data_IF_104152461626
#
_entry.id   IF_104152461626
#
_cell.length_a   1.000
_cell.length_b   1.000
_cell.length_c   1.000
_cell.angle_alpha   90.00
_cell.angle_beta   90.00
_cell.angle_gamma   90.00
#
_symmetry.space_group_name_H-M   'P 1'
#
loop_
_entity.id
_entity.type
_entity.pdbx_description
1 polymer ?
#
# COMPACT_ATOMS: atom_id res chain seq x y z
N UNK A 1 2.77 36.15 -27.64
CA UNK A 1 2.93 37.00 -27.41
C UNK A 1 2.44 37.70 -26.15
N UNK A 2 2.57 38.24 -25.69
CA UNK A 2 2.30 39.15 -24.31
C UNK A 2 2.40 39.09 -23.17
N UNK A 3 3.12 39.56 -22.68
CA UNK A 3 3.97 40.05 -21.09
C UNK A 3 2.63 40.74 -20.73
N UNK A 4 2.69 40.03 -19.76
CA UNK A 4 2.25 41.88 -18.47
C UNK A 4 2.76 40.76 -17.61
N UNK A 5 3.89 42.32 -16.91
CA UNK A 5 4.43 42.33 -15.45
C UNK A 5 4.12 42.92 -14.79
N UNK A 6 3.93 42.96 -13.46
CA UNK A 6 3.42 43.67 -12.20
C UNK A 6 3.80 43.12 -10.79
N UNK A 7 4.46 43.39 -10.64
CA UNK A 7 5.19 44.77 -9.49
C UNK A 7 5.39 44.59 -8.24
N UNK A 8 6.08 44.13 -7.11
CA UNK A 8 6.20 44.05 -5.82
C UNK A 8 5.58 45.26 -5.12
N UNK A 9 4.99 45.13 -3.73
CA UNK A 9 5.16 45.95 -2.73
C UNK A 9 5.07 45.73 -1.13
N UNK A 10 6.64 45.97 -0.90
CA UNK A 10 6.92 45.61 0.72
C UNK A 10 6.60 46.73 1.10
N UNK A 11 6.15 46.61 2.60
CA UNK A 11 5.99 47.27 3.59
C UNK A 11 5.99 46.57 5.06
N UNK A 12 7.09 46.77 5.68
CA UNK A 12 8.00 46.64 6.67
C UNK A 12 7.17 47.89 8.10
N UNK A 13 7.10 46.98 9.09
CA UNK A 13 6.95 48.13 9.91
C UNK A 13 7.07 47.44 11.60
N UNK A 14 8.02 48.46 12.26
CA UNK A 14 8.83 47.57 13.31
C UNK A 14 8.24 48.32 14.26
N UNK A 15 9.23 47.14 15.77
CA UNK A 15 9.11 46.98 16.77
C UNK A 15 8.59 48.01 17.71
N UNK A 16 7.88 48.01 19.12
CA UNK A 16 7.33 48.90 20.20
C UNK A 16 8.06 47.76 21.48
N UNK A 17 9.44 47.53 22.09
CA UNK A 17 9.19 47.58 23.06
C UNK A 17 8.83 48.34 24.40
N UNK A 18 8.05 48.14 25.54
CA UNK A 18 8.04 48.72 26.65
C UNK A 18 8.30 47.72 27.77
N UNK A 19 9.37 47.81 28.85
CA UNK A 19 9.14 47.41 30.11
C UNK A 19 8.96 48.33 30.80
N UNK A 20 8.63 47.84 31.89
CA UNK A 20 8.93 48.66 33.01
C UNK A 20 7.92 47.59 34.47
N UNK A 21 8.04 47.02 35.04
CA UNK A 21 9.20 47.55 36.85
C UNK A 21 8.24 47.22 37.73
N UNK A 22 8.68 46.79 38.98
CA UNK A 22 8.39 47.30 40.43
C UNK A 22 7.40 46.64 41.14
N UNK A 23 7.97 45.33 41.83
CA UNK A 23 8.20 45.46 43.47
C UNK A 23 7.22 45.29 43.94
N UNK A 24 7.31 44.35 45.43
CA UNK A 24 6.81 43.85 46.22
C UNK A 24 5.97 44.42 47.31
N UNK A 25 5.64 44.10 47.63
CA UNK A 25 5.01 44.05 49.40
C UNK A 25 4.23 43.09 50.42
N UNK A 26 4.59 42.44 51.24
CA UNK A 26 4.15 41.37 52.02
C UNK A 26 2.71 41.70 52.81
N UNK A 27 2.19 40.47 53.24
CA UNK A 27 1.49 40.58 54.66
C UNK A 27 0.63 39.43 55.11
N UNK A 28 0.91 38.05 55.58
CA UNK A 28 -0.10 37.86 56.24
C UNK A 28 -1.65 37.79 56.41
N UNK A 29 -1.33 35.86 56.59
CA UNK A 29 -2.26 34.96 57.22
C UNK A 29 -3.91 35.37 57.76
N UNK A 30 -4.92 34.31 57.50
CA UNK A 30 -5.55 33.56 58.56
C UNK A 30 -6.27 32.74 57.68
N UNK A 31 -6.23 31.57 58.55
CA UNK A 31 -7.02 29.89 58.53
C UNK A 31 -8.07 29.90 58.50
N UNK A 32 -8.96 29.38 57.36
CA UNK A 32 -10.46 28.65 57.88
C UNK A 32 -10.32 27.26 56.84
N UNK A 33 -10.55 26.25 57.40
CA UNK A 33 -10.92 24.76 57.01
C UNK A 33 -12.24 24.67 55.94
N UNK A 34 -11.73 24.33 54.79
CA UNK A 34 -13.17 23.99 53.98
C UNK A 34 -12.97 22.67 53.03
N UNK A 35 -13.46 21.04 53.06
CA UNK A 35 -13.03 20.53 52.33
C UNK A 35 -12.81 20.46 51.33
N UNK A 36 -11.79 19.39 51.17
CA UNK A 36 -10.93 18.95 49.72
C UNK A 36 -11.69 18.31 48.26
N UNK A 37 -12.67 18.90 47.92
CA UNK A 37 -12.84 18.68 46.17
C UNK A 37 -11.79 18.08 45.69
N UNK A 38 -11.71 16.86 45.97
CA UNK A 38 -10.49 16.51 44.93
C UNK A 38 -10.75 16.90 43.60
N UNK A 39 -9.76 17.31 42.85
CA UNK A 39 -9.86 17.81 41.55
C UNK A 39 -9.16 17.24 40.94
N UNK A 40 -9.12 15.99 39.86
CA UNK A 40 -7.80 15.24 39.25
C UNK A 40 -6.94 16.13 39.33
N UNK A 41 -5.83 16.23 39.44
CA UNK A 41 -4.39 17.48 39.00
C UNK A 41 -4.55 16.96 37.53
N UNK A 42 -4.23 18.42 36.68
CA UNK A 42 -4.19 18.50 35.66
C UNK A 42 -2.59 18.41 35.57
N UNK A 43 -2.54 17.03 34.39
CA UNK A 43 -0.86 16.83 34.05
C UNK A 43 -0.01 18.14 33.88
N UNK A 44 1.15 17.82 34.60
CA UNK A 44 1.95 18.92 34.02
C UNK A 44 2.59 18.82 33.26
N UNK A 45 2.56 18.18 32.21
CA UNK A 45 2.87 17.93 31.01
C UNK A 45 3.36 19.34 29.71
N UNK A 46 4.07 19.59 29.43
CA UNK A 46 4.03 20.63 28.67
C UNK A 46 3.43 20.51 27.19
N UNK A 47 2.53 21.14 27.00
CA UNK A 47 1.64 21.42 25.42
C UNK A 47 2.66 20.53 24.25
N UNK A 48 2.31 19.62 23.81
CA UNK A 48 3.10 19.22 22.90
C UNK A 48 2.02 18.54 21.24
N UNK A 49 2.60 19.33 19.89
CA UNK A 49 1.96 19.21 18.98
C UNK A 49 2.93 18.04 18.40
N UNK A 50 1.95 17.59 17.75
CA UNK A 50 2.42 16.15 16.88
C UNK A 50 1.86 16.55 15.54
N UNK A 51 2.58 16.20 14.26
CA UNK A 51 1.95 16.46 13.01
C UNK A 51 1.82 15.14 12.24
N UNK A 52 1.01 15.05 11.42
CA UNK A 52 0.37 13.84 10.67
C UNK A 52 0.33 14.37 9.34
N UNK A 53 1.32 13.38 8.68
CA UNK A 53 1.22 13.71 6.99
C UNK A 53 0.89 12.51 5.89
N UNK A 54 -0.54 12.89 5.40
CA UNK A 54 -0.32 12.08 4.61
C UNK A 54 -0.42 11.77 3.10
N UNK A 55 -0.62 10.84 2.04
CA UNK A 55 -0.82 11.22 0.73
C UNK A 55 -1.19 11.10 0.08
N UNK A 56 -2.50 11.25 0.60
CA UNK A 56 -4.45 11.04 -0.14
C UNK A 56 -4.73 12.20 -0.40
N UNK A 57 -5.30 12.59 -1.31
CA UNK A 57 -5.79 13.77 -1.54
C UNK A 57 -6.47 14.39 -0.42
N UNK A 58 -6.38 15.81 -0.14
CA UNK A 58 -7.24 16.90 0.78
C UNK A 58 -8.79 16.99 0.34
N UNK A 59 -9.91 15.81 -0.06
CA UNK A 59 -10.51 15.86 -0.89
C UNK A 59 -12.15 16.05 0.66
N UNK A 60 -13.35 16.75 0.23
CA UNK A 60 -13.94 16.81 1.01
C UNK A 60 -15.26 16.37 1.09
N UNK A 61 -15.35 15.06 0.33
CA UNK A 61 -16.23 13.68 0.87
C UNK A 61 -15.61 13.36 2.36
N UNK A 62 -16.74 13.05 2.45
CA UNK A 62 -16.92 12.47 4.38
C UNK A 62 -16.45 11.10 4.19
N UNK A 63 -16.21 10.16 3.26
CA UNK A 63 -15.63 8.95 3.17
C UNK A 63 -14.36 8.73 2.72
N UNK A 64 -13.64 9.54 2.35
CA UNK A 64 -12.10 9.17 2.11
C UNK A 64 -11.67 9.71 3.60
N UNK A 65 -10.34 9.41 2.91
CA UNK A 65 -9.11 9.16 4.06
C UNK A 65 -9.10 10.19 4.92
N UNK A 66 -8.74 11.28 3.64
CA UNK A 66 -8.13 12.83 4.87
C UNK A 66 -9.35 13.22 5.75
N UNK A 67 -10.74 13.10 5.23
CA UNK A 67 -12.15 13.60 6.85
C UNK A 67 -12.24 12.69 7.60
N UNK A 68 -11.80 11.36 7.43
CA UNK A 68 -11.86 10.33 8.66
C UNK A 68 -10.57 10.91 9.25
N UNK A 69 -9.18 11.01 9.11
CA UNK A 69 -8.02 11.05 9.59
C UNK A 69 -8.52 12.97 10.46
N UNK A 70 -9.37 13.47 9.75
CA UNK A 70 -9.67 14.86 10.65
C UNK A 70 -10.05 14.51 11.96
N UNK A 71 -11.38 13.81 11.79
CA UNK A 71 -12.61 13.75 12.29
C UNK A 71 -11.62 12.60 14.06
N UNK A 72 -10.58 11.62 13.02
CA UNK A 72 -9.88 10.77 14.03
C UNK A 72 -9.23 11.92 15.19
N UNK A 73 -8.38 12.64 14.59
CA UNK A 73 -7.77 14.27 15.21
C UNK A 73 -8.69 14.76 16.23
N UNK A 74 -9.82 14.92 15.55
CA UNK A 74 -10.41 16.12 16.66
C UNK A 74 -10.81 15.55 17.63
N UNK A 75 -11.57 13.97 17.65
CA UNK A 75 -11.23 13.15 18.49
C UNK A 75 -10.20 12.22 19.34
N UNK A 76 -9.78 12.61 19.12
CA UNK A 76 -7.76 12.43 19.72
C UNK A 76 -8.02 14.00 20.68
N UNK A 77 -7.85 14.93 20.59
CA UNK A 77 -7.82 16.44 20.28
C UNK A 77 -8.32 16.88 21.46
N UNK A 78 -9.50 16.18 21.52
CA UNK A 78 -11.12 15.75 22.68
C UNK A 78 -10.72 15.43 23.79
N UNK A 79 -10.09 14.47 23.80
CA UNK A 79 -10.08 12.86 24.47
C UNK A 79 -8.68 12.96 25.57
N UNK A 80 -7.49 13.49 24.96
CA UNK A 80 -6.60 13.30 25.46
C UNK A 80 -5.99 13.47 26.38
N UNK A 81 -5.87 13.75 27.75
CA UNK A 81 -5.11 14.20 28.91
C UNK A 81 -3.90 14.76 28.96
N UNK A 82 -2.70 14.12 28.04
CA UNK A 82 -1.06 14.71 28.06
C UNK A 82 -1.04 15.37 27.62
N UNK A 83 -1.79 16.71 27.06
CA UNK A 83 -2.06 17.98 26.63
C UNK A 83 -0.84 17.67 25.23
N UNK A 84 -1.64 17.05 24.40
CA UNK A 84 -0.88 16.35 22.98
C UNK A 84 -2.10 17.00 21.88
N UNK A 85 -1.54 17.93 20.99
CA UNK A 85 -2.62 18.34 20.07
C UNK A 85 -2.03 17.78 18.89
N UNK A 86 -3.04 17.38 18.18
CA UNK A 86 -2.62 16.38 16.55
C UNK A 86 -3.05 17.21 15.44
N UNK A 87 -2.10 17.57 14.85
CA UNK A 87 -2.36 18.46 13.22
C UNK A 87 -2.07 17.63 12.09
N UNK A 88 -2.98 17.74 11.15
CA UNK A 88 -3.37 16.51 10.24
C UNK A 88 -3.16 17.44 8.85
N UNK A 89 -2.02 17.30 8.28
CA UNK A 89 -2.61 17.59 6.98
C UNK A 89 -1.81 16.69 5.76
N UNK A 90 -2.80 16.41 4.44
CA UNK A 90 -2.56 15.58 3.21
C UNK A 90 -1.79 16.06 2.22
N UNK A 91 -2.52 15.12 0.96
CA UNK A 91 -2.11 15.41 -0.08
C UNK A 91 -0.38 15.87 -0.46
N UNK A 92 0.39 14.95 0.42
CA UNK A 92 1.94 15.04 0.32
C UNK A 92 2.15 13.88 -0.52
N UNK A 93 3.37 14.34 -1.20
CA UNK A 93 4.11 13.32 -2.28
C UNK A 93 5.36 13.01 -1.08
N UNK A 94 6.05 11.49 -1.70
CA UNK A 94 6.94 11.11 -0.59
C UNK A 94 7.69 11.69 -0.77
N UNK A 95 8.59 12.51 -2.21
CA UNK A 95 9.45 13.36 -2.05
C UNK A 95 9.06 14.10 -0.91
N UNK A 96 7.98 15.29 -1.14
CA UNK A 96 8.07 16.00 -0.35
C UNK A 96 8.53 15.71 0.95
N UNK A 97 7.76 14.62 1.32
CA UNK A 97 7.76 14.28 3.03
C UNK A 97 9.62 13.83 3.18
N UNK A 98 10.44 13.22 2.42
CA UNK A 98 11.54 13.00 2.62
C UNK A 98 12.48 14.31 2.25
N UNK A 99 12.09 15.02 1.73
CA UNK A 99 12.93 16.23 1.62
C UNK A 99 12.91 17.55 2.61
N UNK A 100 11.50 17.17 3.47
CA UNK A 100 10.82 18.34 4.54
C UNK A 100 11.92 17.29 5.67
N UNK A 101 11.90 15.74 5.96
CA UNK A 101 12.58 15.13 6.77
C UNK A 101 13.95 15.07 7.29
N UNK A 102 15.00 15.55 6.05
CA UNK A 102 16.14 15.83 5.56
C UNK A 102 16.46 17.26 6.56
N UNK A 103 15.93 17.52 6.40
CA UNK A 103 15.69 19.48 7.27
C UNK A 103 16.01 19.35 8.55
N UNK A 104 15.08 18.40 9.13
CA UNK A 104 15.12 17.98 10.64
C UNK A 104 13.88 18.61 10.99
N UNK A 105 12.77 19.02 10.24
CA UNK A 105 11.70 19.59 10.83
C UNK A 105 10.60 18.55 10.59
N UNK A 106 8.82 19.44 10.97
CA UNK A 106 8.29 18.41 10.69
C UNK A 106 8.07 17.29 9.48
N UNK A 107 7.03 16.22 8.76
CA UNK A 107 6.11 15.87 10.07
C UNK A 107 6.89 14.72 10.85
N UNK A 108 6.29 14.75 12.25
CA UNK A 108 6.77 13.43 13.37
C UNK A 108 6.07 12.16 12.70
N UNK A 109 5.09 12.32 12.17
CA UNK A 109 4.41 10.72 11.87
C UNK A 109 4.11 11.04 10.01
N UNK A 110 4.20 9.82 9.76
CA UNK A 110 3.66 10.39 7.90
C UNK A 110 3.36 8.98 6.98
N UNK A 111 2.44 9.18 6.46
CA UNK A 111 2.28 8.07 5.51
C UNK A 111 3.07 7.84 4.68
N UNK A 112 3.47 6.60 4.22
CA UNK A 112 4.77 6.30 3.53
C UNK A 112 4.50 5.26 2.51
N UNK A 113 5.09 4.41 1.77
CA UNK A 113 5.07 3.08 0.59
C UNK A 113 6.30 2.08 1.57
N UNK A 114 5.64 1.60 1.45
CA UNK A 114 6.57 -0.09 2.47
C UNK A 114 7.73 -0.25 1.76
N UNK A 115 8.11 -0.04 0.39
CA UNK A 115 9.39 -0.23 -0.06
C UNK A 115 10.26 0.64 0.09
N UNK A 116 9.88 1.66 0.85
CA UNK A 116 11.34 3.04 1.21
C UNK A 116 11.90 2.97 2.66
N UNK A 117 10.92 1.86 3.57
CA UNK A 117 11.59 1.93 4.85
C UNK A 117 13.19 1.46 5.19
N UNK A 118 13.16 0.52 4.32
CA UNK A 118 15.16 0.28 4.17
C UNK A 118 16.19 1.14 4.01
N UNK A 119 15.61 1.68 2.45
CA UNK A 119 16.83 3.00 2.49
C UNK A 119 16.46 4.15 3.25
N UNK A 120 15.44 4.54 3.72
CA UNK A 120 14.84 5.63 4.71
C UNK A 120 16.02 5.17 6.24
N UNK A 121 15.81 4.24 6.12
CA UNK A 121 15.76 4.06 8.02
C UNK A 121 17.59 3.62 8.06
N UNK A 122 18.66 3.12 7.30
CA UNK A 122 19.87 3.24 6.77
C UNK A 122 20.32 4.63 6.39
N UNK A 123 19.48 5.61 5.88
CA UNK A 123 20.05 6.78 5.91
C UNK A 123 19.38 7.78 7.36
N UNK A 124 19.13 7.23 8.76
CA UNK A 124 18.58 7.90 9.76
C UNK A 124 17.45 8.34 9.58
N UNK A 125 16.28 8.35 8.51
CA UNK A 125 15.39 9.49 8.57
C UNK A 125 14.14 8.38 9.12
N UNK A 126 13.93 7.36 9.86
CA UNK A 126 12.93 6.53 10.59
C UNK A 126 13.59 6.51 11.68
N UNK A 127 12.35 6.67 13.25
CA UNK A 127 12.63 5.90 14.31
C UNK A 127 12.77 4.59 14.38
N UNK A 128 13.34 4.49 15.17
CA UNK A 128 13.37 2.59 15.20
C UNK A 128 12.20 2.22 15.99
N UNK A 129 10.98 1.61 16.16
CA UNK A 129 9.71 1.67 16.86
C UNK A 129 9.63 0.55 17.68
N UNK A 130 10.54 -0.58 17.43
CA UNK A 130 10.53 -1.93 18.16
C UNK A 130 10.45 -1.84 19.39
N UNK A 131 10.86 -0.79 20.25
CA UNK A 131 10.74 -1.22 22.14
C UNK A 131 8.96 -0.51 22.11
N UNK A 132 8.64 0.60 21.50
CA UNK A 132 6.67 0.59 21.80
C UNK A 132 6.33 -0.15 21.17
N UNK A 133 6.34 -0.82 19.85
CA UNK A 133 5.28 -2.02 19.31
C UNK A 133 5.56 -3.34 20.38
N UNK A 134 6.61 -3.77 20.91
CA UNK A 134 6.94 -4.42 22.00
C UNK A 134 6.40 -4.78 23.34
N UNK A 135 6.51 -3.64 23.79
CA UNK A 135 6.20 -3.05 25.08
C UNK A 135 4.77 -2.65 25.11
N UNK A 136 3.84 -2.26 24.20
CA UNK A 136 2.69 -1.69 24.37
C UNK A 136 1.75 -2.84 24.13
N UNK A 137 1.44 -3.27 25.27
CA UNK A 137 0.41 -4.68 25.12
C UNK A 137 -0.80 -3.98 24.52
N UNK A 138 -1.41 -2.52 25.41
CA UNK A 138 -2.63 -2.43 25.09
C UNK A 138 -2.66 -2.46 23.83
N UNK A 139 -1.90 -1.40 22.84
CA UNK A 139 -2.18 -1.73 21.30
C UNK A 139 -2.27 -2.80 20.84
N UNK A 140 -1.72 -3.92 21.37
CA UNK A 140 -2.53 -5.78 20.51
C UNK A 140 -1.57 -5.78 19.29
N UNK A 141 -0.55 -5.79 19.06
CA UNK A 141 0.50 -6.23 17.89
C UNK A 141 0.18 -7.39 16.93
N UNK A 142 -0.93 -8.10 17.94
CA UNK A 142 -1.20 -9.21 17.48
C UNK A 142 -2.23 -9.45 16.92
N UNK A 143 -2.97 -8.39 16.49
CA UNK A 143 -4.01 -7.87 16.11
C UNK A 143 -3.98 -7.62 14.88
N UNK A 144 -2.86 -7.19 14.18
CA UNK A 144 -2.20 -7.54 12.96
C UNK A 144 -1.98 -8.55 12.05
N UNK A 145 -2.75 -8.46 11.21
CA UNK A 145 -2.08 -9.50 10.34
C UNK A 145 -0.42 -9.94 9.91
N UNK A 146 -0.25 -11.32 10.62
CA UNK A 146 0.86 -11.74 10.37
C UNK A 146 2.06 -11.12 9.37
N UNK A 147 1.59 -11.51 8.06
CA UNK A 147 2.72 -11.09 7.06
C UNK A 147 2.79 -9.61 6.32
N UNK A 148 2.16 -9.03 6.85
CA UNK A 148 2.04 -7.48 7.40
C UNK A 148 3.41 -7.05 7.37
N UNK A 149 3.90 -7.78 8.82
CA UNK A 149 4.67 -7.21 9.49
C UNK A 149 6.32 -7.58 8.61
N UNK A 150 6.59 -8.44 8.10
CA UNK A 150 7.66 -8.97 7.34
C UNK A 150 7.75 -7.77 6.44
N UNK A 151 6.41 -6.41 5.85
CA UNK A 151 7.24 -5.22 4.97
C UNK A 151 7.39 -3.85 5.96
N UNK A 152 7.01 -4.16 7.47
CA UNK A 152 7.45 -3.19 8.58
C UNK A 152 9.00 -3.52 9.07
N UNK A 153 9.69 -4.66 8.73
CA UNK A 153 10.72 -4.99 9.88
C UNK A 153 11.41 -4.89 8.60
N UNK A 154 13.08 -4.23 8.83
CA UNK A 154 13.97 -4.46 8.53
C UNK A 154 15.69 -4.72 8.89
N UNK A 155 16.23 -5.33 9.03
CA UNK A 155 17.72 -5.59 9.87
C UNK A 155 17.15 -5.88 11.28
N UNK A 156 16.05 -6.79 11.39
CA UNK A 156 15.23 -6.93 12.95
C UNK A 156 14.77 -6.10 13.80
N UNK A 157 14.45 -4.75 13.47
CA UNK A 157 14.11 -3.30 13.53
C UNK A 157 12.96 -3.03 13.19
N UNK A 158 11.82 -2.70 13.36
CA UNK A 158 10.42 -2.47 13.73
C UNK A 158 10.29 -0.83 12.82
N UNK A 159 10.32 -0.31 12.00
CA UNK A 159 10.46 1.07 11.24
C UNK A 159 9.15 1.58 11.13
N UNK A 160 8.38 0.82 10.40
CA UNK A 160 6.86 0.96 10.07
C UNK A 160 5.66 0.38 10.92
N UNK A 161 4.59 1.12 10.80
CA UNK A 161 3.67 0.73 11.27
C UNK A 161 2.12 0.03 10.05
N UNK A 162 1.70 -1.19 9.84
CA UNK A 162 1.48 -1.47 8.51
C UNK A 162 -0.09 -0.71 9.08
N UNK A 163 -0.97 0.26 8.22
CA UNK A 163 -2.06 0.60 8.03
C UNK A 163 -3.21 0.42 7.13
N UNK A 164 -2.96 -0.29 5.98
CA UNK A 164 -3.78 -0.79 5.05
C UNK A 164 -2.74 -2.16 4.59
N UNK A 165 -3.36 -3.17 3.78
CA UNK A 165 -2.76 -3.67 2.92
C UNK A 165 -3.60 -4.37 1.97
N UNK A 166 -2.89 -4.87 0.82
CA UNK A 166 -3.77 -4.93 -0.69
C UNK A 166 -3.03 -6.08 -0.87
N UNK A 167 -3.80 -6.59 -1.88
CA UNK A 167 -3.22 -8.20 -2.53
C UNK A 167 -3.70 -8.11 -4.26
N UNK A 168 -3.59 -9.16 -4.76
CA UNK A 168 -4.47 -8.97 -5.96
C UNK A 168 -5.45 -10.56 -6.11
N UNK A 169 -6.22 -10.54 -7.64
CA UNK A 169 -7.07 -11.20 -7.41
C UNK A 169 -7.52 -11.24 -8.55
N UNK A 170 -7.60 -13.02 -9.37
CA UNK A 170 -7.75 -12.76 -10.92
C UNK A 170 -9.81 -12.30 -10.76
N UNK A 171 -9.88 -11.37 -11.92
CA UNK A 171 -11.57 -11.44 -12.66
C UNK A 171 -11.40 -12.11 -13.87
N UNK A 172 -12.76 -12.36 -14.27
CA UNK A 172 -12.70 -12.92 -15.50
C UNK A 172 -14.32 -12.57 -15.63
N UNK A 173 -14.14 -13.05 -16.95
CA UNK A 173 -15.90 -12.92 -17.63
C UNK A 173 -16.37 -14.48 -17.97
N UNK A 174 -17.26 -14.79 -17.49
CA UNK A 174 -17.83 -16.16 -17.29
C UNK A 174 -18.36 -16.63 -19.08
N UNK A 175 -19.27 -16.00 -19.07
CA UNK A 175 -19.42 -16.07 -20.28
C UNK A 175 -18.64 -16.05 -21.74
N UNK A 176 -17.59 -14.88 -21.64
CA UNK A 176 -15.97 -15.60 -22.60
C UNK A 176 -15.43 -17.11 -22.44
N UNK A 177 -15.38 -17.18 -21.05
CA UNK A 177 -14.87 -18.78 -20.89
C UNK A 177 -15.62 -19.69 -20.95
N UNK A 178 -17.19 -19.68 -21.01
CA UNK A 178 -18.25 -20.24 -21.65
C UNK A 178 -18.07 -20.77 -23.14
N UNK A 179 -17.94 -19.76 -23.89
CA UNK A 179 -18.07 -19.33 -25.10
C UNK A 179 -16.11 -20.26 -25.54
N UNK A 180 -15.62 -20.48 -24.73
CA UNK A 180 -14.54 -21.11 -25.22
C UNK A 180 -14.73 -22.51 -24.81
N UNK A 181 -15.51 -23.19 -24.27
CA UNK A 181 -15.87 -24.24 -23.56
C UNK A 181 -15.51 -24.37 -22.39
N UNK A 182 -14.99 -23.97 -21.25
CA UNK A 182 -14.93 -23.60 -19.92
C UNK A 182 -15.75 -23.60 -19.23
N UNK A 183 -16.27 -24.08 -18.24
CA UNK A 183 -17.97 -23.80 -17.11
C UNK A 183 -17.36 -23.39 -15.68
N UNK A 184 -16.08 -23.76 -15.48
CA UNK A 184 -15.24 -23.14 -13.99
C UNK A 184 -14.02 -21.88 -14.79
N UNK A 185 -13.75 -21.31 -13.49
CA UNK A 185 -12.32 -20.72 -13.44
C UNK A 185 -11.38 -21.81 -13.48
N UNK A 186 -10.33 -21.47 -14.27
CA UNK A 186 -8.99 -22.36 -13.99
C UNK A 186 -8.68 -22.77 -12.78
N UNK A 187 -8.76 -24.16 -12.19
CA UNK A 187 -7.85 -24.33 -10.71
C UNK A 187 -6.60 -24.22 -10.22
N UNK A 188 -5.52 -23.97 -11.74
CA UNK A 188 -4.39 -24.11 -11.69
C UNK A 188 -3.77 -23.43 -12.90
N UNK A 189 -2.36 -23.04 -12.63
CA UNK A 189 -1.68 -22.41 -13.62
C UNK A 189 -1.75 -23.16 -15.26
N UNK A 190 -1.46 -24.30 -15.35
CA UNK A 190 -1.75 -25.53 -16.29
C UNK A 190 -3.07 -24.88 -17.04
N UNK A 191 -4.12 -25.33 -16.39
CA UNK A 191 -5.36 -25.10 -16.52
C UNK A 191 -5.77 -23.35 -17.25
N UNK A 192 -4.78 -22.50 -16.62
CA UNK A 192 -5.12 -21.05 -16.85
C UNK A 192 -4.52 -20.27 -17.85
N UNK A 193 -3.46 -21.25 -18.60
CA UNK A 193 -2.72 -21.45 -19.40
C UNK A 193 -3.10 -21.93 -20.86
N UNK A 194 -4.03 -23.08 -20.86
CA UNK A 194 -4.85 -23.74 -21.66
C UNK A 194 -6.04 -22.97 -21.96
N UNK A 195 -6.92 -21.78 -20.48
CA UNK A 195 -7.93 -21.44 -20.71
C UNK A 195 -7.60 -20.18 -21.59
N UNK A 196 -6.71 -19.21 -21.29
CA UNK A 196 -5.97 -17.91 -22.11
C UNK A 196 -5.45 -18.22 -23.41
N UNK A 197 -5.16 -19.62 -23.48
CA UNK A 197 -4.92 -20.44 -25.37
C UNK A 197 -6.66 -20.21 -25.76
N UNK A 198 -7.33 -20.54 -25.51
CA UNK A 198 -8.84 -21.12 -25.71
C UNK A 198 -9.79 -19.90 -25.61
N UNK A 199 -9.09 -19.01 -24.64
CA UNK A 199 -10.23 -17.50 -25.36
C UNK A 199 -9.43 -16.30 -26.14
N UNK A 200 -8.14 -16.89 -26.38
CA UNK A 200 -8.02 -15.83 -27.77
C UNK A 200 -8.49 -16.38 -28.86
N UNK A 201 -9.18 -15.06 -29.77
CA UNK A 201 -9.45 -14.95 -30.90
C UNK A 201 -8.61 -14.03 -31.65
N UNK A 202 -8.95 -14.54 -33.08
CA UNK A 202 -7.71 -13.88 -34.19
C UNK A 202 -8.99 -13.66 -34.83
N UNK A 203 -8.53 -11.99 -35.88
CA UNK A 203 -9.40 -12.22 -37.16
C UNK A 203 -8.63 -13.35 -38.18
N UNK A 204 -9.56 -13.10 -39.56
CA UNK A 204 -8.81 -13.71 -40.85
C UNK A 204 -7.23 -13.22 -41.24
N UNK A 205 -7.20 -12.00 -40.79
CA UNK A 205 -5.68 -11.30 -40.83
C UNK A 205 -4.60 -11.67 -40.13
N UNK A 206 -4.91 -12.56 -38.71
CA UNK A 206 -4.49 -13.12 -37.60
C UNK A 206 -3.89 -12.07 -36.69
N UNK A 207 -4.64 -10.89 -36.68
CA UNK A 207 -4.74 -9.47 -35.49
C UNK A 207 -5.38 -10.33 -34.43
N UNK A 208 -5.09 -9.86 -32.97
CA UNK A 208 -5.59 -10.24 -32.00
C UNK A 208 -6.75 -9.51 -32.07
N UNK A 209 -8.36 -9.88 -31.78
CA UNK A 209 -9.76 -9.58 -31.53
C UNK A 209 -10.02 -9.55 -29.81
N UNK A 210 -9.47 -10.70 -29.05
CA UNK A 210 -9.78 -11.42 -27.73
C UNK A 210 -8.31 -11.73 -27.46
N UNK A 211 -7.80 -11.40 -26.06
CA UNK A 211 -7.53 -12.43 -25.44
C UNK A 211 -7.69 -13.00 -24.43
N UNK A 212 -7.54 -14.43 -24.25
CA UNK A 212 -8.03 -15.16 -22.84
C UNK A 212 -7.03 -14.43 -22.07
N UNK A 213 -5.77 -13.53 -21.82
CA UNK A 213 -4.94 -12.99 -20.57
C UNK A 213 -4.05 -12.54 -21.07
N UNK A 214 -3.80 -11.03 -20.89
CA UNK A 214 -2.77 -10.69 -20.78
C UNK A 214 -1.90 -10.58 -19.78
N UNK A 215 -0.21 -11.67 -20.04
CA UNK A 215 0.18 -11.79 -18.90
C UNK A 215 1.02 -10.78 -17.81
N UNK A 216 1.24 -9.54 -18.61
CA UNK A 216 2.01 -8.56 -18.41
C UNK A 216 1.70 -6.81 -18.64
N UNK A 217 0.60 -6.57 -18.24
CA UNK A 217 -0.60 -5.94 -18.25
C UNK A 217 -0.23 -5.21 -17.37
N UNK A 218 0.26 -5.11 -16.53
CA UNK A 218 0.34 -4.11 -15.17
C UNK A 218 1.94 -4.26 -14.34
N UNK A 219 2.05 -3.06 -13.77
CA UNK A 219 3.61 -2.99 -13.29
C UNK A 219 3.73 -3.68 -12.45
N UNK A 220 2.77 -4.52 -11.39
CA UNK A 220 3.22 -5.89 -10.61
C UNK A 220 3.87 -7.14 -11.53
N UNK A 221 3.62 -7.29 -12.14
CA UNK A 221 3.87 -8.81 -13.18
C UNK A 221 4.48 -9.12 -13.06
N UNK A 222 5.89 -8.36 -13.30
CA UNK A 222 7.18 -8.92 -12.57
C UNK A 222 7.53 -9.64 -11.16
N UNK A 223 6.50 -9.45 -10.16
CA UNK A 223 6.61 -9.96 -9.19
C UNK A 223 5.50 -11.16 -8.59
N UNK A 224 4.74 -10.58 -9.31
CA UNK A 224 3.18 -11.45 -8.80
C UNK A 224 2.85 -12.56 -9.23
N UNK A 225 3.36 -13.08 -10.81
CA UNK A 225 3.92 -14.49 -10.90
C UNK A 225 4.74 -15.37 -10.38
N UNK A 226 5.68 -14.32 -10.34
CA UNK A 226 6.87 -15.87 -9.22
C UNK A 226 6.21 -15.92 -7.89
N UNK A 227 5.13 -14.71 -7.07
CA UNK A 227 4.56 -15.10 -6.09
C UNK A 227 4.13 -16.22 -5.92
N UNK A 228 2.77 -16.72 -7.37
CA UNK A 228 1.94 -17.73 -7.50
C UNK A 228 2.56 -18.87 -7.65
N UNK A 229 3.60 -18.86 -8.27
CA UNK A 229 4.20 -20.31 -8.43
C UNK A 229 5.67 -20.22 -7.59
N UNK A 230 5.07 -19.69 -6.38
CA UNK A 230 6.25 -20.07 -5.13
C UNK A 230 7.55 -20.07 -4.92
N UNK A 231 7.94 -18.57 -6.07
CA UNK A 231 9.26 -18.18 -6.39
C UNK A 231 9.86 -16.96 -5.12
N UNK A 232 11.21 -17.70 -4.83
CA UNK A 232 11.45 -16.52 -4.08
C UNK A 232 12.86 -15.45 -4.83
N UNK A 233 13.13 -13.98 -4.06
CA UNK A 233 13.96 -13.68 -4.43
C UNK A 233 14.89 -13.82 -3.73
N UNK A 234 14.80 -13.91 -2.66
CA UNK A 234 16.07 -13.94 -1.54
C UNK A 234 16.00 -15.36 -1.08
N UNK A 235 17.67 -15.73 -0.89
CA UNK A 235 17.61 -17.42 -0.06
C UNK A 235 18.64 -16.11 1.25
N UNK A 236 17.80 -16.44 2.35
CA UNK A 236 18.54 -15.74 3.54
C UNK A 236 19.04 -13.63 2.81
N UNK A 237 19.91 -13.68 2.81
CA UNK A 237 20.69 -12.21 2.92
C UNK A 237 21.29 -12.86 1.42
N UNK A 238 21.23 -13.77 0.45
CA UNK A 238 21.94 -13.80 -0.65
C UNK A 238 20.34 -13.49 -1.64
N UNK A 239 20.86 -12.76 -3.13
CA UNK A 239 19.73 -12.76 -4.25
C UNK A 239 19.52 -14.38 -4.73
N UNK A 240 18.68 -14.46 -5.19
CA UNK A 240 18.41 -16.07 -5.35
C UNK A 240 17.30 -16.04 -6.41
N UNK A 241 17.53 -15.28 -7.51
CA UNK A 241 16.69 -14.98 -8.89
C UNK A 241 16.64 -15.98 -9.56
N UNK A 242 17.57 -17.25 -9.85
CA UNK A 242 17.67 -18.37 -10.80
C UNK A 242 16.64 -19.70 -10.24
N UNK A 243 16.36 -19.04 -8.93
CA UNK A 243 15.79 -20.62 -8.68
C UNK A 243 14.47 -20.92 -9.67
N UNK A 244 13.76 -22.46 -9.33
CA UNK A 244 13.26 -23.05 -10.38
C UNK A 244 11.76 -22.05 -10.62
N UNK A 245 11.59 -21.98 -9.56
CA UNK A 245 9.51 -21.34 -9.74
C UNK A 245 9.77 -19.89 -10.39
N UNK A 246 10.97 -18.82 -9.82
CA UNK A 246 11.00 -17.57 -10.59
C UNK A 246 11.08 -18.05 -11.93
N UNK A 247 11.82 -19.21 -13.00
CA UNK A 247 11.84 -19.40 -14.12
C UNK A 247 10.62 -19.83 -14.31
N UNK A 248 9.99 -20.72 -14.27
CA UNK A 248 8.80 -20.94 -14.49
C UNK A 248 7.93 -20.29 -14.80
N UNK A 249 7.48 -19.57 -13.99
CA UNK A 249 6.98 -18.16 -13.75
C UNK A 249 6.80 -17.38 -15.12
N UNK A 250 8.13 -16.95 -15.15
CA UNK A 250 8.61 -15.90 -16.37
C UNK A 250 8.06 -16.93 -17.80
N UNK A 251 8.55 -18.40 -18.23
CA UNK A 251 8.35 -19.26 -18.98
C UNK A 251 6.34 -19.39 -19.32
N UNK A 252 5.81 -19.52 -18.21
CA UNK A 252 4.41 -18.82 -18.23
C UNK A 252 4.00 -18.03 -18.88
N UNK A 253 4.10 -16.74 -18.43
CA UNK A 253 4.28 -15.18 -19.32
C UNK A 253 4.76 -15.14 -21.07
N UNK A 254 5.58 -15.91 -20.81
CA UNK A 254 5.95 -16.03 -22.39
C UNK A 254 5.68 -17.00 -23.56
N UNK A 255 5.33 -17.95 -22.57
CA UNK A 255 4.65 -18.87 -23.37
C UNK A 255 3.16 -18.14 -24.04
N UNK A 256 3.04 -17.32 -23.66
CA UNK A 256 1.23 -17.08 -24.06
C UNK A 256 1.82 -15.47 -24.94
N UNK A 257 3.11 -14.86 -24.65
CA UNK A 257 3.29 -13.51 -25.40
C UNK A 257 3.45 -14.33 -26.87
N UNK A 258 4.75 -15.49 -26.86
CA UNK A 258 5.41 -16.20 -27.96
C UNK A 258 4.31 -16.62 -28.98
N UNK A 259 3.04 -16.94 -28.27
CA UNK A 259 2.23 -17.71 -29.39
C UNK A 259 1.79 -16.75 -30.03
N UNK A 260 1.67 -15.52 -29.56
CA UNK A 260 0.62 -14.55 -30.37
C UNK A 260 1.54 -13.45 -30.94
N UNK A 261 3.02 -13.22 -30.87
CA UNK A 261 4.14 -12.26 -30.76
C UNK A 261 3.69 -10.84 -30.15
N UNK A 262 4.77 -11.19 -29.23
CA UNK A 262 4.69 -9.94 -28.24
C UNK A 262 4.37 -8.24 -29.29
N UNK A 263 5.16 -7.93 -30.22
CA UNK A 263 4.33 -6.71 -31.12
C UNK A 263 2.87 -6.58 -30.80
N UNK A 264 2.41 -7.97 -31.12
CA UNK A 264 1.06 -7.99 -31.97
C UNK A 264 0.45 -7.96 -30.65
N UNK A 265 0.79 -8.40 -29.54
CA UNK A 265 -0.13 -7.94 -28.20
C UNK A 265 0.50 -7.08 -27.85
N UNK A 266 0.90 -6.28 -27.75
CA UNK A 266 1.33 -4.50 -27.35
C UNK A 266 0.63 -4.26 -28.31
N UNK A 267 -0.09 -4.11 -29.83
CA UNK A 267 -0.49 -3.31 -30.70
C UNK A 267 -1.99 -3.54 -30.18
N UNK A 268 -2.18 -4.73 -29.53
CA UNK A 268 -3.46 -5.33 -28.86
C UNK A 268 -3.92 -4.15 -27.65
N UNK A 269 -3.18 -4.16 -26.94
CA UNK A 269 -3.24 -3.33 -25.58
C UNK A 269 -3.56 -2.07 -25.79
N UNK A 270 -2.17 -1.48 -26.87
CA UNK A 270 -2.65 -0.25 -27.14
C UNK A 270 -3.84 0.37 -27.52
N UNK A 271 -4.99 -0.39 -28.07
CA UNK A 271 -5.90 -0.44 -28.12
C UNK A 271 -7.39 -0.47 -27.13
N UNK A 272 -6.68 -0.73 -26.23
CA UNK A 272 -7.64 -0.91 -24.71
C UNK A 272 -8.02 0.67 -24.52
N UNK A 273 -9.05 1.15 -23.76
CA UNK A 273 -9.48 2.11 -23.16
C UNK A 273 -8.63 2.39 -21.34
N UNK A 274 -8.99 3.18 -20.95
CA UNK A 274 -8.33 3.40 -19.84
C UNK A 274 -8.85 2.40 -18.43
N UNK A 275 -8.26 1.48 -18.07
CA UNK A 275 -8.60 0.67 -16.94
C UNK A 275 -9.24 1.04 -15.83
N UNK A 276 -10.49 0.65 -15.21
CA UNK A 276 -11.39 1.12 -14.04
C UNK A 276 -12.07 2.37 -14.80
N UNK A 277 -12.50 2.33 -16.14
CA UNK A 277 -13.53 3.26 -16.67
C UNK A 277 -14.66 2.38 -17.08
N UNK A 278 -15.62 2.63 -17.54
CA UNK A 278 -16.73 2.57 -19.02
C UNK A 278 -15.78 1.57 -20.17
N UNK A 279 -14.74 1.99 -20.30
CA UNK A 279 -14.10 1.77 -21.31
C UNK A 279 -12.81 0.61 -21.24
N UNK A 280 -12.73 0.12 -20.44
CA UNK A 280 -12.29 -1.29 -19.68
C UNK A 280 -12.31 -2.39 -20.55
N UNK A 281 -10.74 -3.10 -20.90
CA UNK A 281 -10.87 -3.85 -21.74
C UNK A 281 -11.63 -4.94 -21.25
N UNK A 282 -12.20 -5.55 -20.26
CA UNK A 282 -12.54 -6.17 -19.47
C UNK A 282 -14.03 -6.54 -20.11
N UNK A 283 -14.72 -5.53 -19.64
CA UNK A 283 -15.91 -4.88 -19.73
C UNK A 283 -16.28 -4.91 -21.20
N UNK A 284 -15.13 -4.33 -21.97
CA UNK A 284 -15.56 -4.47 -23.39
C UNK A 284 -15.18 -5.80 -24.16
N UNK A 285 -15.31 -6.75 -23.71
CA UNK A 285 -15.21 -8.17 -23.94
C UNK A 285 -13.82 -8.44 -25.21
N UNK A 286 -12.76 -7.63 -24.99
CA UNK A 286 -11.51 -7.29 -25.27
C UNK A 286 -10.38 -8.68 -24.23
N UNK A 287 -10.83 -8.98 -23.66
CA UNK A 287 -9.55 -9.48 -22.19
C UNK A 287 -10.70 -10.32 -21.13
N UNK A 288 -10.91 -11.80 -21.38
CA UNK A 288 -11.52 -12.51 -21.06
C UNK A 288 -11.45 -12.91 -19.45
N UNK A 289 -9.42 -12.38 -18.75
CA UNK A 289 -9.50 -12.86 -17.39
C UNK A 289 -8.50 -11.29 -17.48
N UNK A 290 -8.05 -11.22 -16.33
CA UNK A 290 -6.94 -10.50 -15.64
C UNK A 290 -7.07 -10.34 -14.35
N UNK A 291 -5.60 -10.33 -14.06
CA UNK A 291 -5.26 -10.39 -12.22
C UNK A 291 -5.86 -8.63 -11.87
N UNK A 292 -5.97 -8.15 -10.87
CA UNK A 292 -6.20 -6.53 -10.70
C UNK A 292 -6.01 -6.76 -9.10
N UNK A 293 -5.56 -5.36 -8.70
CA UNK A 293 -5.01 -5.04 -7.09
C UNK A 293 -6.62 -4.91 -7.02
N UNK A 294 -7.12 -5.10 -5.31
CA UNK A 294 -8.15 -4.97 -4.66
C UNK A 294 -8.55 -3.57 -4.69
N UNK A 295 -7.80 -3.00 -4.95
CA UNK A 295 -8.00 -1.03 -5.17
C UNK A 295 -9.06 -1.17 -6.17
N UNK A 296 -8.92 -1.75 -7.53
CA UNK A 296 -9.62 -1.61 -8.74
C UNK A 296 -11.14 -2.20 -8.46
N UNK A 297 -11.63 -3.00 -6.83
CA UNK A 297 -12.86 -3.55 -6.88
C UNK A 297 -13.56 -2.56 -7.09
N UNK A 298 -13.92 -1.57 -6.39
CA UNK A 298 -14.72 -0.18 -6.61
C UNK A 298 -15.19 -0.11 -8.06
N UNK A 299 -14.17 0.41 -8.85
CA UNK A 299 -14.08 0.41 -10.32
C UNK A 299 -15.16 -0.34 -10.79
N UNK A 300 -14.79 -2.14 -10.87
CA UNK A 300 -15.11 -3.10 -11.52
C UNK A 300 -16.79 -2.99 -10.83
N UNK A 301 -17.30 -2.66 -9.58
CA UNK A 301 -18.55 -2.60 -8.99
C UNK A 301 -19.26 -1.32 -9.39
N UNK A 302 -18.88 -0.50 -9.52
CA UNK A 302 -19.04 0.50 -10.16
C UNK A 302 -19.52 0.64 -11.92
N UNK A 303 -18.71 0.63 -12.80
CA UNK A 303 -18.20 0.00 -14.07
C UNK A 303 -18.77 -0.93 -14.93
N UNK A 304 -18.52 -2.27 -13.90
CA UNK A 304 -19.16 -3.47 -14.60
C UNK A 304 -20.64 -3.66 -14.37
N UNK A 305 -21.71 -2.80 -13.88
CA UNK A 305 -22.83 -3.41 -13.79
C UNK A 305 -23.59 -3.61 -14.79
N UNK A 306 -23.38 -3.81 -15.55
CA UNK A 306 -23.88 -4.13 -17.42
C UNK A 306 -23.53 -5.38 -18.28
N UNK A 307 -22.09 -6.03 -17.30
CA UNK A 307 -21.56 -7.20 -17.48
C UNK A 307 -21.38 -8.19 -16.68
N UNK A 308 -21.39 -9.52 -16.82
CA UNK A 308 -21.37 -10.33 -15.73
C UNK A 308 -19.58 -10.64 -15.51
N UNK A 309 -19.38 -10.69 -14.57
CA UNK A 309 -17.89 -11.11 -14.27
C UNK A 309 -18.11 -11.39 -12.26
N UNK A 310 -16.84 -12.57 -12.35
CA UNK A 310 -16.20 -12.92 -11.31
C UNK A 310 -15.04 -12.85 -10.80
N UNK A 311 -14.65 -12.99 -9.50
CA UNK A 311 -13.54 -12.96 -8.91
C UNK A 311 -13.23 -14.66 -8.57
N UNK A 312 -11.83 -14.89 -8.49
CA UNK A 312 -11.25 -15.74 -7.84
C UNK A 312 -9.51 -15.67 -7.39
N UNK A 313 -9.33 -16.49 -6.23
CA UNK A 313 -7.72 -16.23 -6.19
C UNK A 313 -6.77 -16.50 -7.40
N UNK A 314 -6.05 -16.19 -7.42
CA UNK A 314 -4.59 -16.53 -8.23
C UNK A 314 -4.48 -18.16 -8.07
N UNK A 315 -5.11 -18.48 -9.44
CA UNK A 315 -4.07 -19.95 -9.60
C UNK A 315 -2.79 -20.07 -9.07
N UNK A 316 -2.20 -21.19 -8.61
CA UNK A 316 -1.02 -21.73 -8.23
C UNK A 316 -0.75 -23.01 -8.74
N UNK A 317 0.82 -23.20 -9.94
CA UNK A 317 1.01 -24.64 -10.27
C UNK A 317 0.37 -25.71 -9.58
N UNK A 318 -0.18 -27.07 -10.15
CA UNK A 318 -0.52 -28.21 -9.55
C UNK A 318 1.03 -28.45 -8.44
N UNK A 319 0.35 -29.28 -6.57
CA UNK A 319 1.51 -29.37 -5.87
C UNK A 319 2.44 -28.41 -5.69
N UNK A 320 2.03 -26.86 -6.11
CA UNK A 320 3.00 -25.96 -5.34
C UNK A 320 1.99 -24.80 -4.50
N UNK A 321 3.00 -24.69 -3.40
CA UNK A 321 2.22 -24.01 -2.39
C UNK A 321 2.33 -22.34 -3.05
N UNK A 322 1.77 -22.38 -3.91
CA UNK A 322 1.81 -20.22 -4.14
C UNK A 322 2.01 -19.59 -3.12
N UNK A 323 1.75 -18.08 -2.99
CA UNK A 323 1.60 -17.09 -2.43
C UNK A 323 0.69 -16.29 -3.02
N UNK A 324 -0.11 -15.33 -2.84
CA UNK A 324 -0.37 -14.18 -3.18
C UNK A 324 0.43 -12.89 -3.10
N UNK A 325 0.85 -11.75 -3.79
CA UNK A 325 1.39 -10.54 -2.90
C UNK A 325 1.09 -9.72 -2.30
N UNK A 326 1.08 -9.56 -1.41
CA UNK A 326 1.18 -8.30 -0.53
C UNK A 326 2.05 -6.84 -0.76
N UNK A 327 1.06 -6.02 -0.69
CA UNK A 327 1.67 -4.70 -0.29
C UNK A 327 1.02 -4.27 1.11
N UNK A 328 1.90 -2.92 1.03
CA UNK A 328 0.89 -2.21 2.31
C UNK A 328 1.14 -0.82 2.35
N UNK A 329 0.21 -0.17 3.16
CA UNK A 329 0.77 1.51 3.01
C UNK A 329 0.75 1.37 4.37
N UNK A 330 1.84 2.27 4.95
CA UNK A 330 2.54 2.44 6.27
C UNK A 330 2.23 3.67 7.13
N UNK A 331 2.29 3.62 8.07
CA UNK A 331 2.96 5.10 8.91
C UNK A 331 4.11 4.79 9.55
N UNK A 332 5.30 5.97 9.47
CA UNK A 332 6.04 5.70 10.05
C UNK A 332 6.51 7.74 10.70
N UNK A 333 7.51 6.81 11.84
CA UNK A 333 7.42 7.89 12.64
C UNK A 333 8.92 8.94 12.10
N UNK A 334 9.36 10.03 12.21
CA UNK A 334 10.38 10.74 11.85
C UNK A 334 11.77 10.66 12.94
N UNK A 335 13.02 9.93 12.58
CA UNK A 335 13.52 9.60 13.86
C UNK A 335 14.09 11.27 14.27
N UNK A 336 13.90 12.30 13.85
CA UNK A 336 14.04 13.70 14.22
C UNK A 336 12.88 14.35 15.21
N UNK A 337 11.80 13.72 15.58
CA UNK A 337 10.65 13.85 16.32
C UNK A 337 11.09 14.54 17.61
N UNK A 338 10.70 15.48 18.21
CA UNK A 338 11.43 16.52 19.38
C UNK A 338 10.59 15.24 21.03
N UNK A 339 9.52 14.65 20.26
CA UNK A 339 9.12 14.13 21.65
C UNK A 339 8.50 12.43 21.04
N UNK A 340 9.15 11.41 21.30
CA UNK A 340 8.87 10.64 20.26
C UNK A 340 7.77 9.33 21.77
N UNK A 341 7.60 9.51 22.60
CA UNK A 341 7.16 9.68 23.66
C UNK A 341 5.59 9.93 23.31
N UNK A 342 5.06 11.21 23.13
CA UNK A 342 3.78 11.71 22.88
C UNK A 342 3.94 11.64 21.51
N UNK A 343 4.51 11.50 20.11
CA UNK A 343 4.13 10.60 19.28
C UNK A 343 3.97 9.21 18.71
N UNK A 344 4.38 8.51 19.61
CA UNK A 344 3.78 6.98 19.77
C UNK A 344 2.16 7.37 20.23
N UNK A 345 2.36 7.63 21.07
CA UNK A 345 0.89 7.62 21.74
C UNK A 345 -0.13 8.50 20.56
N UNK A 346 -0.10 9.38 19.93
CA UNK A 346 -0.42 9.37 18.17
C UNK A 346 -0.33 8.37 17.33
N UNK A 347 0.60 7.87 17.49
CA UNK A 347 0.82 6.69 16.17
C UNK A 347 -0.22 5.32 16.65
N UNK A 348 -0.21 5.08 18.26
CA UNK A 348 -0.29 4.09 18.99
C UNK A 348 -2.43 4.20 18.61
N UNK A 349 -2.91 5.39 18.71
CA UNK A 349 -4.54 5.61 19.08
C UNK A 349 -4.41 6.28 17.10
N UNK A 350 -4.12 6.32 16.24
CA UNK A 350 -3.76 6.30 14.73
C UNK A 350 -4.52 4.89 14.52
N UNK A 351 -3.66 3.90 14.74
CA UNK A 351 -3.45 2.93 14.49
C UNK A 351 -3.79 1.67 15.48
N UNK A 352 -4.81 2.17 16.33
CA UNK A 352 -5.80 1.24 17.49
C UNK A 352 -6.66 0.76 16.68
N UNK A 353 -7.09 -0.34 17.06
CA UNK A 353 -8.19 -0.86 16.96
C UNK A 353 -9.48 -0.12 16.12
N UNK A 354 -10.22 0.98 17.49
CA UNK A 354 -11.20 1.22 17.39
C UNK A 354 -10.72 2.56 15.93
N UNK A 355 -9.84 3.15 15.76
CA UNK A 355 -9.78 4.07 14.46
C UNK A 355 -9.17 3.08 13.43
N UNK A 356 -9.08 2.07 13.17
CA UNK A 356 -8.71 1.41 12.11
C UNK A 356 -10.12 0.58 11.54
N UNK A 357 -11.09 0.33 12.57
CA UNK A 357 -12.54 0.12 12.42
C UNK A 357 -12.60 1.09 11.58
N UNK A 358 -13.05 2.18 12.36
CA UNK A 358 -13.52 3.70 11.88
C UNK A 358 -13.38 4.15 10.45
N UNK A 359 -11.83 3.63 10.35
CA UNK A 359 -11.45 4.12 8.76
C UNK A 359 -11.70 3.00 7.55
N UNK A 360 -11.77 1.92 7.89
CA UNK A 360 -12.48 0.73 7.13
C UNK A 360 -13.66 1.43 6.72
N UNK A 361 -14.88 1.67 7.37
CA UNK A 361 -16.16 2.05 7.36
C UNK A 361 -16.10 2.83 5.91
N UNK A 362 -15.02 3.91 5.44
CA UNK A 362 -14.63 4.86 4.90
C UNK A 362 -14.46 3.82 3.43
N UNK A 363 -13.26 3.20 3.62
CA UNK A 363 -11.92 3.12 2.64
C UNK A 363 -12.36 1.75 2.11
N UNK A 364 -13.26 0.61 2.62
CA UNK A 364 -13.73 -0.33 1.57
C UNK A 364 -14.48 0.00 0.33
N UNK A 365 -15.10 1.32 0.01
CA UNK A 365 -15.32 1.47 -0.79
C UNK A 365 -14.40 1.94 -2.13
N UNK A 366 -13.48 1.89 -1.82
CA UNK A 366 -11.74 2.24 -2.58
C UNK A 366 -10.98 1.02 -2.79
N UNK A 367 -11.73 -0.10 -2.09
CA UNK A 367 -10.97 -1.32 -1.69
C UNK A 367 -9.34 -1.23 -1.37
N UNK A 368 -9.16 -0.62 -0.04
CA UNK A 368 -8.57 -0.62 0.33
C UNK A 368 -8.89 -1.08 1.81
N UNK A 369 -8.17 -1.99 2.33
CA UNK A 369 -8.53 -2.95 3.79
C UNK A 369 -7.41 -2.21 4.71
N UNK A 370 -7.71 -2.16 6.09
CA UNK A 370 -6.83 -2.10 7.22
C UNK A 370 -6.45 -3.43 7.27
N UNK A 371 -5.12 -3.34 8.07
CA UNK A 371 -4.11 -3.88 8.43
C UNK A 371 -4.28 -5.10 9.43
N UNK A 372 -5.48 -4.49 10.09
CA UNK A 372 -5.68 -5.40 11.47
C UNK A 372 -6.99 -6.39 11.15
N UNK A 373 -6.85 -7.40 12.34
CA UNK A 373 -7.70 -8.68 11.92
C UNK A 373 -8.96 -8.45 12.17
N UNK A 374 -9.18 -7.88 13.26
CA UNK A 374 -10.42 -6.79 13.80
C UNK A 374 -10.93 -5.71 12.98
N UNK A 375 -10.24 -4.57 12.09
CA UNK A 375 -10.81 -4.47 10.94
C UNK A 375 -11.40 -5.04 10.33
N UNK A 376 -10.93 -6.11 9.13
CA UNK A 376 -11.88 -6.69 8.43
C UNK A 376 -12.32 -7.74 8.51
N UNK A 377 -12.67 -8.49 10.00
CA UNK A 377 -13.69 -8.72 10.52
C UNK A 377 -14.94 -7.92 10.56
N UNK A 378 -15.01 -7.17 10.85
CA UNK A 378 -15.44 -5.85 10.89
C UNK A 378 -16.22 -5.56 9.45
N UNK A 379 -15.41 -5.60 7.78
CA UNK A 379 -15.79 -5.34 6.74
C UNK A 379 -16.41 -6.32 6.57
N UNK A 380 -16.59 -7.64 7.21
CA UNK A 380 -17.01 -8.83 6.70
C UNK A 380 -18.48 -9.15 7.14
N UNK A 381 -18.09 -9.04 8.78
CA UNK A 381 -19.29 -9.36 9.73
C UNK A 381 -20.42 -8.12 9.83
N UNK A 382 -20.06 -7.10 10.22
CA UNK A 382 -21.34 -5.51 10.52
C UNK A 382 -21.02 -4.42 9.53
N UNK A 383 -20.36 -4.19 8.54
CA UNK A 383 -20.95 -3.51 7.41
C UNK A 383 -21.67 -4.15 6.33
N UNK A 384 -22.08 -3.40 5.81
CA UNK A 384 -23.31 -3.84 4.18
C UNK A 384 -22.10 -3.24 2.96
N UNK A 385 -21.58 -4.20 2.73
CA UNK A 385 -20.57 -4.26 1.83
C UNK A 385 -20.95 -4.99 0.40
N UNK A 386 -20.60 -5.04 -0.52
CA UNK A 386 -20.67 -6.46 -1.32
C UNK A 386 -19.90 -7.99 -0.92
N UNK A 387 -20.78 -8.68 -1.68
CA UNK A 387 -20.15 -10.29 -1.16
C UNK A 387 -18.61 -9.86 -1.63
N UNK A 388 -17.85 -9.55 -2.80
CA UNK A 388 -17.11 -9.52 -3.55
C UNK A 388 -15.77 -9.00 -2.49
N UNK A 389 -16.09 -7.50 -1.54
CA UNK A 389 -15.17 -6.88 -0.60
C UNK A 389 -15.12 -8.14 0.43
N UNK A 390 -16.38 -8.66 0.94
CA UNK A 390 -16.49 -9.66 1.78
C UNK A 390 -15.19 -10.98 1.77
N UNK A 391 -15.51 -11.23 0.44
CA UNK A 391 -14.43 -12.25 -0.13
C UNK A 391 -12.94 -11.69 -0.20
N UNK A 392 -12.83 -10.91 -0.26
CA UNK A 392 -11.31 -9.93 -0.91
C UNK A 392 -11.06 -10.26 0.73
N UNK A 393 -11.58 -9.12 1.56
CA UNK A 393 -11.23 -9.22 3.25
C UNK A 393 -11.18 -10.49 3.67
N UNK A 394 -11.43 -11.45 3.54
CA UNK A 394 -11.68 -13.13 3.57
C UNK A 394 -10.29 -13.84 3.40
N UNK A 395 -10.30 -13.46 1.89
CA UNK A 395 -8.65 -13.67 1.62
C UNK A 395 -7.90 -13.35 1.97
N UNK A 396 -7.49 -11.86 2.34
CA UNK A 396 -6.29 -11.12 3.22
C UNK A 396 -5.90 -11.59 4.93
N UNK A 397 -7.23 -12.23 5.19
CA UNK A 397 -7.31 -13.08 6.28
C UNK A 397 -6.72 -14.42 6.29
N UNK A 398 -6.88 -15.37 5.09
CA UNK A 398 -7.08 -16.44 5.36
C UNK A 398 -6.13 -17.44 4.83
N UNK A 399 -5.48 -16.48 3.55
CA UNK A 399 -4.43 -16.74 2.63
C UNK A 399 -3.06 -16.87 2.67
N UNK A 400 -2.20 -17.60 2.09
CA UNK A 400 -0.48 -17.67 1.98
C UNK A 400 -0.54 -16.06 1.22
N UNK A 401 0.12 -15.24 1.97
CA UNK A 401 0.42 -14.00 1.43
C UNK A 401 1.86 -14.02 1.66
N UNK A 402 2.95 -13.11 0.62
CA UNK A 402 4.26 -13.38 0.48
C UNK A 402 4.44 -11.75 0.47
N UNK A 403 5.30 -11.39 0.43
CA UNK A 403 6.07 -9.66 -0.43
C UNK A 403 7.00 -10.12 -0.86
N UNK A 404 7.97 -9.02 -1.12
CA UNK A 404 9.25 -8.73 -1.98
C UNK A 404 10.52 -8.07 -0.49
N UNK A 405 11.47 -8.83 -0.85
CA UNK A 405 12.58 -8.61 0.21
C UNK A 405 12.52 -7.02 0.53
N UNK A 406 12.76 -6.68 1.92
CA UNK A 406 13.16 -5.85 2.39
C UNK A 406 14.74 -5.81 2.54
N UNK A 407 14.84 -4.84 1.68
CA UNK A 407 16.35 -4.46 1.47
C UNK A 407 16.10 -3.27 0.77
N UNK A 408 17.85 -2.56 1.20
CA UNK A 408 18.25 -1.12 1.00
C UNK A 408 18.30 -0.62 -0.57
N UNK A 409 17.83 -1.50 -1.24
CA UNK A 409 17.90 -1.41 -2.73
C UNK A 409 17.07 -2.27 -3.67
N UNK A 410 15.88 -2.15 -2.69
CA UNK A 410 14.42 -2.72 -2.89
C UNK A 410 13.89 -1.97 -4.79
N UNK A 411 14.47 -0.56 -4.85
CA UNK A 411 13.95 -0.24 -5.95
C UNK A 411 14.62 -0.57 -7.14
N UNK A 412 16.03 -0.52 -7.04
CA UNK A 412 17.23 -1.23 -7.87
C UNK A 412 16.88 -2.22 -8.11
N UNK A 413 16.73 -3.31 -7.06
CA UNK A 413 16.02 -4.55 -7.76
C UNK A 413 15.00 -4.57 -8.71
N UNK A 414 13.93 -4.29 -8.01
CA UNK A 414 12.76 -4.36 -9.07
C UNK A 414 13.27 -3.84 -10.43
N UNK A 415 13.80 -2.68 -10.72
CA UNK A 415 13.87 -2.06 -12.18
C UNK A 415 15.27 -3.31 -12.72
N UNK A 416 15.40 -3.33 -11.92
CA UNK A 416 16.97 -4.74 -12.58
C UNK A 416 15.83 -5.94 -13.30
N UNK A 417 14.91 -6.22 -12.31
CA UNK A 417 14.17 -7.18 -12.72
C UNK A 417 13.46 -6.95 -13.68
N UNK A 418 12.73 -5.86 -13.46
CA UNK A 418 11.49 -5.18 -14.86
C UNK A 418 12.57 -4.98 -16.32
N UNK A 419 13.60 -4.48 -16.40
CA UNK A 419 14.71 -4.50 -18.02
C UNK A 419 14.82 -5.56 -17.84
N UNK A 420 15.91 -6.72 -17.78
CA UNK A 420 16.10 -7.67 -17.62
C UNK A 420 15.04 -8.89 -18.30
N UNK A 421 13.94 -9.19 -17.69
CA UNK A 421 13.09 -9.89 -17.63
C UNK A 421 12.01 -9.55 -18.80
N UNK A 422 11.71 -8.21 -19.11
CA UNK A 422 11.49 -7.72 -20.49
C UNK A 422 12.08 -8.46 -21.83
N UNK A 423 12.98 -8.30 -21.65
CA UNK A 423 13.83 -8.79 -23.08
C UNK A 423 13.57 -10.44 -22.96
N UNK A 424 13.33 -11.10 -21.51
CA UNK A 424 12.84 -12.14 -22.34
C UNK A 424 11.34 -12.55 -22.71
N UNK A 425 10.61 -11.29 -21.97
CA UNK A 425 8.86 -11.50 -22.32
C UNK A 425 9.10 -10.98 -24.17
N UNK A 426 9.76 -10.45 -24.63
CA UNK A 426 10.06 -9.87 -25.84
C UNK A 426 10.37 -10.48 -26.51
N UNK A 427 11.02 -11.48 -26.29
CA UNK A 427 11.63 -12.82 -26.84
C UNK A 427 13.20 -12.53 -27.48
N UNK A 428 13.90 -11.59 -27.51
CA UNK A 428 14.93 -11.26 -27.49
C UNK A 428 16.13 -12.35 -26.90
N UNK A 429 16.38 -12.79 -25.74
CA UNK A 429 16.45 -13.33 -24.91
C UNK A 429 15.93 -14.66 -24.10
N UNK A 430 16.78 -15.64 -23.73
CA UNK A 430 15.70 -16.46 -22.81
C UNK A 430 15.24 -16.26 -21.45
N UNK A 431 14.41 -16.49 -20.94
CA UNK A 431 14.02 -16.70 -19.66
C UNK A 431 15.52 -17.22 -18.70
N UNK A 432 16.29 -18.13 -19.22
CA UNK A 432 17.71 -18.11 -18.40
C UNK A 432 18.59 -17.11 -18.05
N UNK A 433 18.94 -16.63 -19.50
CA UNK A 433 19.91 -15.83 -19.90
C UNK A 433 19.44 -14.47 -19.02
N UNK A 434 18.24 -14.13 -19.07
CA UNK A 434 17.48 -12.85 -18.16
C UNK A 434 17.50 -13.21 -17.25
N UNK A 435 17.30 -13.96 -16.33
CA UNK A 435 17.04 -14.34 -14.75
C UNK A 435 18.51 -13.88 -14.27
N UNK A 436 19.49 -15.02 -14.98
CA UNK A 436 21.14 -14.89 -14.57
C UNK A 436 21.33 -13.54 -14.67
N UNK A 437 21.59 -12.60 -15.65
CA UNK A 437 21.67 -11.30 -15.79
C UNK A 437 21.01 -10.52 -14.91
N UNK A 438 19.63 -10.86 -14.14
CA UNK A 438 19.11 -10.12 -12.96
C UNK A 438 20.15 -10.61 -11.73
N UNK A 439 20.60 -11.86 -11.56
CA UNK A 439 21.03 -12.26 -10.57
C UNK A 439 22.26 -12.10 -10.23
N UNK A 440 23.03 -11.38 -11.58
CA UNK A 440 24.66 -11.07 -11.62
C UNK A 440 24.37 -9.39 -11.23
N UNK A 441 23.44 -8.53 -11.47
CA UNK A 441 23.20 -7.47 -11.08
C UNK A 441 23.02 -7.39 -10.10
N UNK A 442 22.07 -7.97 -9.40
CA UNK A 442 21.33 -7.64 -8.28
C UNK A 442 22.80 -8.08 -7.39
N UNK A 443 23.41 -9.65 -7.13
CA UNK A 443 24.26 -9.72 -6.43
C UNK A 443 25.59 -8.30 -6.11
N UNK A 444 25.44 -7.77 -7.28
CA UNK A 444 26.35 -6.63 -7.26
C UNK A 444 26.36 -5.76 -6.04
N UNK A 445 24.79 -5.09 -5.43
CA UNK A 445 24.46 -4.84 -4.92
C UNK A 445 24.55 -4.75 -3.40
N UNK A 446 24.47 -6.15 -3.40
CA UNK A 446 24.81 -6.54 -2.02
C UNK A 446 26.11 -6.77 -1.18
N UNK A 447 26.52 -5.22 -1.37
CA UNK A 447 28.29 -4.92 -1.00
C UNK A 447 28.34 -5.52 0.07
#
# INVERSE_FOLDING_TARGET
>A
MKRLIASLTAASLALSLAACGGAASSSAAANNGGAASSTPAASSAKPTTVTVWHLQPEDSEETCMHQRLLRWAEKFNAENTDNITVEVAGAKSVDVILTTIATGSTPDIFMNQWNNAPAWSDKGALYDLTDFVNNDADWNKADFVDATWGLCTYNDHIYSIPYSMSTTFMVYRPDLLAEAGWDHFPANTEELLQCAMDCTKLDDAGNIVQMGLVPDYYWLDTILWPAAFGGTWMDGDTPNFTNKQQLEAYKFQCAILNKYGYDNVRRFVDSFGTPGTPEDALFKGKVAMRWLPDSALADMEEYGKDVEWAMAPMPYPEGVQGAQMLTCGVWEMNAHTENPEATWKVMASLTGEENMKFLAEGDHNHGTFMSRKSALNHVINDLDVSENTKKNATVLLNENLTHFPMVSYIGEYLNIISTEMNEALMGNVSVEDAAQKVQDQVSQLVG
#
